data_IF_694842117806
#
_entry.id   IF_694842117806
#
_cell.length_a   1.000
_cell.length_b   1.000
_cell.length_c   1.000
_cell.angle_alpha   90.00
_cell.angle_beta   90.00
_cell.angle_gamma   90.00
#
_symmetry.space_group_name_H-M   'P 1'
#
loop_
_entity.id
_entity.type
_entity.pdbx_description
1 polymer ?
#
# COMPACT_ATOMS: atom_id res chain seq x y z
N UNK A 1 12.28 -11.86 -18.86
CA UNK A 1 12.80 -11.14 -18.21
C UNK A 1 11.59 -9.84 -17.79
N UNK A 2 11.23 -9.50 -17.06
CA UNK A 2 10.27 -8.77 -16.46
C UNK A 2 10.76 -7.19 -16.66
N UNK A 3 10.54 -7.01 -17.63
CA UNK A 3 10.82 -5.04 -17.92
C UNK A 3 10.90 -4.13 -16.87
N UNK A 4 11.87 -3.51 -16.43
CA UNK A 4 12.21 -2.71 -15.09
C UNK A 4 11.10 -1.52 -15.75
N UNK A 5 10.77 -1.23 -16.18
CA UNK A 5 10.07 0.18 -16.50
C UNK A 5 8.23 -0.05 -16.47
N UNK A 6 8.03 -1.30 -16.74
CA UNK A 6 6.57 -1.78 -16.24
C UNK A 6 6.54 -1.93 -14.91
N UNK A 7 7.51 -2.62 -14.18
CA UNK A 7 7.53 -2.74 -12.57
C UNK A 7 7.10 -1.00 -12.17
N UNK A 8 8.19 -0.40 -12.52
CA UNK A 8 7.67 0.93 -12.26
C UNK A 8 7.41 1.91 -12.48
N UNK A 9 6.02 2.10 -13.52
CA UNK A 9 5.03 1.99 -14.19
C UNK A 9 3.67 1.82 -12.94
N UNK A 10 3.88 0.48 -12.75
CA UNK A 10 2.47 -0.23 -11.60
C UNK A 10 2.68 0.40 -10.57
N UNK A 11 4.27 0.15 -10.22
CA UNK A 11 4.46 1.18 -8.77
C UNK A 11 4.36 2.45 -8.30
N UNK A 12 4.31 3.21 -9.69
CA UNK A 12 3.96 4.65 -9.03
C UNK A 12 2.45 4.81 -9.52
N UNK A 13 1.83 3.70 -10.12
CA UNK A 13 0.46 3.63 -10.25
C UNK A 13 -0.27 3.46 -8.32
N UNK A 14 0.74 2.05 -7.96
CA UNK A 14 -0.04 1.67 -6.65
C UNK A 14 0.36 2.81 -5.84
N UNK A 15 1.44 3.53 -6.08
CA UNK A 15 1.83 5.02 -5.29
C UNK A 15 0.55 6.03 -4.62
N UNK A 16 0.27 5.96 -5.54
CA UNK A 16 -0.80 6.56 -5.71
C UNK A 16 -2.87 5.94 -5.33
N UNK A 17 -2.54 5.06 -5.30
CA UNK A 17 -3.82 4.35 -4.90
C UNK A 17 -3.83 4.28 -3.19
N UNK A 18 -2.61 4.90 -2.64
CA UNK A 18 -2.43 4.72 -1.17
C UNK A 18 -3.14 6.10 -0.40
N UNK A 19 -3.32 6.84 -1.50
CA UNK A 19 -4.17 8.32 -1.01
C UNK A 19 -5.55 7.73 -0.85
N UNK A 20 -6.01 7.30 -1.38
CA UNK A 20 -7.58 6.64 -1.24
C UNK A 20 -7.55 5.06 -0.55
N UNK A 21 -6.71 4.49 -0.26
CA UNK A 21 -6.98 3.32 0.14
C UNK A 21 -5.29 3.12 1.08
N UNK A 22 -5.51 3.53 2.17
CA UNK A 22 -4.05 3.67 3.39
C UNK A 22 -4.17 1.75 3.66
N UNK A 23 -4.76 1.05 3.33
CA UNK A 23 -4.75 -0.18 4.26
C UNK A 23 -3.45 -0.80 2.96
N UNK A 24 -2.98 -0.89 1.96
CA UNK A 24 -2.32 -1.04 1.22
C UNK A 24 -1.23 -0.22 0.96
N UNK A 25 -0.88 0.62 1.82
CA UNK A 25 0.49 1.66 1.76
C UNK A 25 1.38 0.87 2.49
N UNK A 26 1.43 0.22 3.25
CA UNK A 26 2.71 -0.71 3.78
C UNK A 26 3.28 -1.39 2.68
N UNK A 27 2.03 -1.89 2.18
CA UNK A 27 2.49 -3.36 0.61
C UNK A 27 3.11 -2.34 -0.30
N UNK A 28 2.43 -1.29 -0.49
CA UNK A 28 3.37 -0.72 -1.53
C UNK A 28 4.55 -0.43 -0.77
N UNK A 29 4.72 0.58 -0.36
CA UNK A 29 6.24 1.22 0.36
C UNK A 29 6.91 0.04 0.33
N UNK A 30 6.70 -1.00 0.82
CA UNK A 30 7.41 -2.39 0.33
C UNK A 30 8.41 -2.55 -0.90
N UNK A 31 7.41 -2.54 -1.53
CA UNK A 31 7.50 -2.87 -3.11
C UNK A 31 8.25 -1.53 -3.36
N UNK A 32 8.00 -0.50 -3.37
CA UNK A 32 8.72 0.44 -3.36
C UNK A 32 10.31 0.58 -3.21
N UNK A 33 10.47 -0.10 -2.10
CA UNK A 33 11.76 -0.61 -2.01
C UNK A 33 12.77 -1.20 -3.06
N UNK A 34 12.10 -2.01 -3.62
CA UNK A 34 12.85 -3.05 -4.66
C UNK A 34 12.45 -2.13 -6.22
N UNK A 35 12.30 -1.09 -6.48
CA UNK A 35 12.16 -0.59 -7.08
C UNK A 35 13.72 -0.59 -8.30
N UNK A 36 14.66 -0.59 -7.83
CA UNK A 36 16.09 -1.03 -7.84
C UNK A 36 16.45 -2.14 -8.87
N UNK A 37 16.18 -2.66 -8.39
CA UNK A 37 16.23 -4.21 -8.81
C UNK A 37 14.65 -5.05 -8.28
N UNK A 38 14.15 -5.37 -9.04
CA UNK A 38 12.87 -5.99 -9.18
C UNK A 38 13.16 -7.30 -9.32
N UNK A 39 12.75 -8.17 -7.93
CA UNK A 39 12.83 -9.77 -8.32
C UNK A 39 11.66 -10.79 -8.79
N UNK A 40 11.44 -11.57 -9.15
CA UNK A 40 10.23 -12.44 -9.35
C UNK A 40 9.26 -12.28 -8.09
N UNK A 41 10.19 -12.52 -6.97
CA UNK A 41 9.14 -12.27 -5.62
C UNK A 41 8.04 -11.10 -5.75
N UNK A 42 8.74 -9.70 -5.87
CA UNK A 42 8.59 -9.23 -5.73
C UNK A 42 7.22 -8.55 -6.91
N UNK A 43 6.94 -9.16 -8.40
CA UNK A 43 6.44 -9.58 -9.05
C UNK A 43 5.13 -9.73 -8.65
N UNK A 44 5.11 -10.86 -8.27
CA UNK A 44 3.87 -11.55 -7.43
C UNK A 44 3.16 -11.08 -6.00
N UNK A 45 3.81 -10.35 -5.68
CA UNK A 45 3.31 -8.88 -4.30
C UNK A 45 2.79 -8.07 -4.83
N UNK A 46 2.95 -7.33 -5.99
CA UNK A 46 2.36 -6.61 -7.00
C UNK A 46 1.14 -6.94 -7.49
N UNK A 47 1.04 -8.15 -8.21
CA UNK A 47 -0.03 -9.16 -8.80
C UNK A 47 -0.30 -9.05 -7.12
N UNK A 48 -0.39 -9.38 -6.38
CA UNK A 48 -1.74 -9.63 -4.78
C UNK A 48 -1.83 -8.23 -4.49
N UNK A 49 -1.25 -7.19 -4.61
CA UNK A 49 -2.09 -5.98 -4.34
C UNK A 49 -2.88 -5.85 -5.50
N UNK A 50 -2.86 -5.65 -6.48
CA UNK A 50 -3.35 -5.47 -7.53
C UNK A 50 -4.73 -6.05 -7.37
N UNK A 51 -4.83 -7.70 -7.32
CA UNK A 51 -5.89 -8.44 -7.15
C UNK A 51 -6.83 -7.88 -5.86
N UNK A 52 -6.11 -7.66 -4.80
CA UNK A 52 -6.60 -7.18 -3.54
C UNK A 52 -7.73 -5.69 -3.63
N UNK A 53 -6.86 -4.98 -4.74
CA UNK A 53 -7.54 -3.48 -5.10
C UNK A 53 -8.65 -3.95 -5.81
N UNK A 54 -8.85 -4.64 -6.98
CA UNK A 54 -10.02 -5.05 -7.47
C UNK A 54 -11.16 -5.97 -6.77
N UNK A 55 -10.86 -6.88 -5.94
CA UNK A 55 -11.71 -7.27 -4.94
C UNK A 55 -12.44 -6.31 -4.11
N UNK A 56 -11.83 -4.85 -3.71
CA UNK A 56 -12.19 -4.06 -2.38
C UNK A 56 -12.73 -3.28 -2.74
N UNK A 57 -12.93 -2.77 -4.27
CA UNK A 57 -13.36 -1.77 -4.69
C UNK A 57 -14.92 -0.68 -4.11
N UNK A 58 -15.70 -2.06 -3.85
CA UNK A 58 -16.74 -1.49 -2.88
C UNK A 58 -16.61 -1.48 -1.66
N UNK A 59 -15.34 -1.70 -1.15
CA UNK A 59 -15.32 -2.36 0.26
C UNK A 59 -14.31 -0.57 0.81
N UNK A 60 -14.62 -0.13 1.96
CA UNK A 60 -14.07 1.18 2.67
C UNK A 60 -13.50 0.62 3.98
N UNK A 61 -12.29 1.11 4.24
CA UNK A 61 -11.74 1.62 5.85
C UNK A 61 -12.50 1.98 6.47
N UNK A 62 -13.11 1.55 7.72
CA UNK A 62 -13.67 2.19 8.64
C UNK A 62 -12.44 2.72 10.00
N UNK A 63 -12.10 4.00 10.17
CA UNK A 63 -11.27 3.94 11.27
C UNK A 63 -12.11 4.72 12.45
N UNK A 64 -12.25 4.10 13.54
CA UNK A 64 -12.78 4.52 14.52
C UNK A 64 -11.83 4.66 16.17
N UNK A 65 -12.43 5.87 16.43
CA UNK A 65 -11.32 6.04 17.69
C UNK A 65 -11.27 5.08 18.38
N UNK A 66 -10.18 4.75 19.40
CA UNK A 66 -10.24 3.96 20.59
C UNK A 66 -10.66 4.33 21.73
N UNK A 67 -12.08 3.64 22.18
CA UNK A 67 -12.20 3.86 23.72
C UNK A 67 -11.36 3.36 24.80
N UNK A 68 -9.91 3.30 24.60
CA UNK A 68 -9.18 3.12 25.43
C UNK A 68 -8.06 3.83 25.21
N UNK A 69 -8.18 5.68 25.65
CA UNK A 69 -7.04 6.62 25.55
C UNK A 69 -7.29 7.74 26.78
N UNK A 70 -6.85 6.88 27.86
CA UNK A 70 -6.78 8.14 28.82
C UNK A 70 -6.33 9.71 27.97
N UNK A 71 -7.25 10.65 28.48
CA UNK A 71 -6.92 12.22 27.94
C UNK A 71 -5.00 12.19 27.86
N UNK A 72 -4.74 12.70 26.98
CA UNK A 72 -3.27 13.01 27.16
C UNK A 72 -3.20 14.47 27.61
N UNK A 73 -2.98 14.67 29.34
CA UNK A 73 -2.73 16.05 29.64
C UNK A 73 -1.48 16.41 29.19
N UNK A 74 -1.47 17.25 28.45
CA UNK A 74 -0.21 18.12 28.28
C UNK A 74 -0.43 19.16 29.67
N UNK A 75 0.20 18.84 30.58
CA UNK A 75 0.96 19.91 31.87
C UNK A 75 1.75 20.87 30.88
N UNK A 76 1.28 22.10 30.52
CA UNK A 76 2.19 23.49 30.23
C UNK A 76 3.17 23.62 31.34
#
# INVERSE_FOLDING_TARGET
MAEPTLYRSIVGALQYATLTHPDIALSVNKVCQFMANPFESHWLAVKRILRYLKGTLNHGLLINPSTTSPPFSLRA
#
